data_IF_886664076338
#
_entry.id   IF_886664076338
#
_cell.length_a   1.000
_cell.length_b   1.000
_cell.length_c   1.000
_cell.angle_alpha   90.00
_cell.angle_beta   90.00
_cell.angle_gamma   90.00
#
_symmetry.space_group_name_H-M   'P 1'
#
loop_
_entity.id
_entity.type
_entity.pdbx_description
1 polymer ?
#
# COMPACT_ATOMS: atom_id res chain seq x y z
N UNK A 1 6.25 39.53 2.84
CA UNK A 1 5.42 39.73 2.90
C UNK A 1 4.66 39.23 1.21
N UNK A 2 5.01 39.56 0.42
CA UNK A 2 4.93 38.74 -0.94
C UNK A 2 5.44 37.72 -1.24
N UNK A 3 6.66 37.27 -0.78
CA UNK A 3 7.06 35.45 -0.26
C UNK A 3 6.51 34.79 0.14
N UNK A 4 5.81 34.85 1.43
CA UNK A 4 5.01 34.02 1.70
C UNK A 4 3.84 33.57 1.35
N UNK A 5 3.14 34.37 1.22
CA UNK A 5 2.12 33.78 0.07
C UNK A 5 2.12 33.06 -1.44
N UNK A 6 3.63 33.08 -1.65
CA UNK A 6 3.99 32.27 -3.06
C UNK A 6 4.14 30.41 -2.01
N UNK A 7 5.07 30.78 -1.39
CA UNK A 7 5.40 29.86 -0.52
C UNK A 7 4.43 28.81 -0.10
N UNK A 8 3.21 29.13 0.39
CA UNK A 8 2.20 28.97 0.98
C UNK A 8 1.32 27.95 -0.16
N UNK A 9 0.94 28.56 -1.36
CA UNK A 9 0.58 28.14 -2.10
C UNK A 9 1.09 27.01 -2.99
N UNK A 10 2.41 26.86 -3.00
CA UNK A 10 3.19 25.79 -3.48
C UNK A 10 3.08 24.90 -2.61
N UNK A 11 3.10 24.98 -0.96
CA UNK A 11 3.34 23.78 -0.11
C UNK A 11 1.87 22.92 -0.22
N UNK A 12 0.88 23.45 -0.24
CA UNK A 12 -0.47 23.15 -0.35
C UNK A 12 -0.55 22.11 -1.63
N UNK A 13 -0.29 22.54 -2.53
CA UNK A 13 -0.39 21.96 -4.04
C UNK A 13 0.77 20.73 -3.84
N UNK A 14 1.74 20.73 -3.52
CA UNK A 14 3.09 19.39 -2.70
C UNK A 14 2.31 18.50 -1.66
N UNK A 15 1.93 19.09 -0.81
CA UNK A 15 0.87 18.24 0.22
C UNK A 15 -0.57 17.50 -0.69
N UNK A 16 -0.85 18.01 -1.59
CA UNK A 16 -2.28 17.22 -1.99
C UNK A 16 -1.56 15.76 -2.76
N UNK A 17 -0.42 16.57 -3.45
CA UNK A 17 0.28 15.42 -4.67
C UNK A 17 0.93 14.17 -3.69
N UNK A 18 1.29 14.45 -2.21
CA UNK A 18 1.86 13.55 -2.03
C UNK A 18 0.60 12.43 -1.23
N UNK A 19 -0.11 13.36 -0.42
CA UNK A 19 -1.44 12.47 -0.16
C UNK A 19 -2.25 11.95 -1.72
N UNK A 20 -2.18 12.55 -2.52
CA UNK A 20 -2.66 11.28 -3.83
C UNK A 20 -1.90 10.52 -4.13
N UNK A 21 -0.30 10.46 -4.26
CA UNK A 21 0.58 9.52 -4.14
C UNK A 21 0.63 7.94 -3.47
N UNK A 22 0.38 8.34 -2.20
CA UNK A 22 -0.02 7.89 -0.68
C UNK A 22 -0.97 6.79 -0.89
N UNK A 23 -2.17 7.48 -1.40
CA UNK A 23 -3.46 6.80 -1.22
C UNK A 23 -3.48 5.98 -2.39
N UNK A 24 -3.45 6.44 -3.80
CA UNK A 24 -3.55 5.46 -5.21
C UNK A 24 -1.99 4.59 -5.33
N UNK A 25 -1.12 4.97 -4.63
CA UNK A 25 -0.13 4.09 -5.54
C UNK A 25 0.14 2.94 -3.56
N UNK A 26 0.87 3.64 -3.20
CA UNK A 26 1.37 3.30 -1.70
C UNK A 26 0.57 2.08 -0.97
N UNK A 27 -0.61 2.65 -0.69
CA UNK A 27 -1.78 1.66 0.02
C UNK A 27 -1.80 0.78 -0.55
N UNK A 28 -2.43 0.85 -2.24
CA UNK A 28 -2.71 -0.24 -2.84
C UNK A 28 -1.58 -1.41 -2.69
N UNK A 29 -0.19 -0.59 -3.59
CA UNK A 29 0.92 -1.47 -3.52
C UNK A 29 1.29 -2.32 -2.25
N UNK A 30 1.05 -1.37 -1.09
CA UNK A 30 1.30 -2.50 -0.11
C UNK A 30 0.02 -3.42 0.72
N UNK A 31 -1.14 -3.18 -0.05
CA UNK A 31 -2.33 -4.13 0.73
C UNK A 31 -1.92 -5.61 -0.11
N UNK A 32 -1.45 -5.44 -1.72
CA UNK A 32 -1.16 -6.61 -2.36
C UNK A 32 -0.17 -7.61 -1.92
N UNK A 33 0.82 -6.50 -1.59
CA UNK A 33 1.99 -7.21 -0.92
C UNK A 33 1.82 -8.33 0.34
N UNK A 34 1.07 -7.72 1.50
CA UNK A 34 0.43 -8.34 2.17
C UNK A 34 -0.76 -9.46 2.15
N UNK A 35 -1.89 -9.15 1.46
CA UNK A 35 -2.57 -9.75 1.05
C UNK A 35 -2.01 -11.05 0.84
N UNK A 36 -1.54 -10.96 -0.68
CA UNK A 36 -1.22 -11.83 -1.49
C UNK A 36 0.62 -12.67 -0.66
N UNK A 37 1.11 -11.51 -0.08
CA UNK A 37 2.37 -12.63 0.62
C UNK A 37 1.54 -13.32 1.41
N UNK A 38 0.74 -12.91 2.26
CA UNK A 38 0.31 -13.67 3.33
C UNK A 38 -0.72 -14.75 3.08
N UNK A 39 -1.38 -14.74 1.77
CA UNK A 39 -2.25 -15.68 1.25
C UNK A 39 -1.26 -16.53 0.32
N UNK A 40 -0.57 -16.34 -0.27
CA UNK A 40 0.58 -17.09 -0.77
C UNK A 40 1.26 -17.81 0.05
N UNK A 41 1.66 -17.31 1.22
CA UNK A 41 2.78 -17.91 2.90
C UNK A 41 1.72 -19.24 2.83
N UNK A 42 0.39 -18.68 3.10
CA UNK A 42 -0.16 -20.13 3.53
C UNK A 42 -0.86 -20.96 2.74
N UNK A 43 -1.00 -20.72 1.23
CA UNK A 43 -0.69 -21.54 0.47
C UNK A 43 0.22 -22.48 0.22
N UNK A 44 1.19 -21.87 0.28
CA UNK A 44 2.36 -22.59 0.16
C UNK A 44 2.76 -23.85 0.98
N UNK A 45 2.29 -23.40 2.58
CA UNK A 45 2.27 -24.12 3.56
C UNK A 45 1.59 -25.14 3.35
N UNK A 46 0.52 -24.93 3.05
CA UNK A 46 -0.74 -25.84 2.67
C UNK A 46 0.16 -27.12 1.00
N UNK A 47 0.77 -26.66 0.20
CA UNK A 47 1.29 -27.15 -0.66
C UNK A 47 2.35 -28.25 -0.46
N UNK A 48 3.29 -27.55 0.25
CA UNK A 48 4.34 -27.92 0.42
C UNK A 48 4.70 -29.39 2.30
N UNK A 49 3.91 -28.66 2.82
CA UNK A 49 3.92 -29.17 4.56
C UNK A 49 2.13 -29.73 5.19
N UNK A 50 1.30 -28.98 4.99
CA UNK A 50 0.07 -29.08 5.99
C UNK A 50 -1.25 -30.07 4.80
N UNK A 51 -0.39 -30.64 3.50
CA UNK A 51 -1.41 -30.87 2.48
C UNK A 51 -2.55 -30.04 2.15
N UNK A 52 -3.43 -30.54 1.34
CA UNK A 52 -4.78 -29.88 0.68
C UNK A 52 -5.28 -29.17 1.94
N UNK A 53 -6.01 -28.11 1.57
CA UNK A 53 -6.98 -27.75 2.47
C UNK A 53 -8.69 -27.94 2.41
N UNK A 54 -8.86 -29.22 3.17
CA UNK A 54 -10.01 -29.49 2.88
C UNK A 54 -10.60 -30.79 3.44
N UNK A 55 -10.15 -31.54 3.76
CA UNK A 55 -10.53 -32.69 4.61
C UNK A 55 -10.11 -32.48 6.15
N UNK A 56 -11.34 -33.12 7.05
CA UNK A 56 -11.36 -33.21 8.32
C UNK A 56 -10.41 -32.47 9.35
#
# INVERSE_FOLDING_TARGET
>A
MYSDEIDDKEKGRYEWRAFLFIVVLLFPILSVMFVSGYGFFIWALQVFFLGPPGHG
#
